data_IF_424941520144
#
_entry.id   IF_424941520144
#
_cell.length_a   1.000
_cell.length_b   1.000
_cell.length_c   1.000
_cell.angle_alpha   90.00
_cell.angle_beta   90.00
_cell.angle_gamma   90.00
#
_symmetry.space_group_name_H-M   'P 1'
#
loop_
_entity.id
_entity.type
_entity.pdbx_description
1 polymer ?
#
# COMPACT_ATOMS: atom_id res chain seq x y z
N UNK A 1 -8.37 -14.57 -7.45
CA UNK A 1 -8.28 -13.33 -6.71
C UNK A 1 -9.29 -12.59 -7.31
N UNK A 2 -10.08 -11.93 -6.83
CA UNK A 2 -11.09 -10.74 -6.82
C UNK A 2 -10.56 -9.33 -6.83
N UNK A 3 -10.26 -8.00 -7.30
CA UNK A 3 -10.37 -7.06 -6.75
C UNK A 3 -10.39 -6.68 -5.39
N UNK A 4 -11.14 -6.71 -5.13
CA UNK A 4 -11.67 -6.60 -3.67
C UNK A 4 -11.01 -6.95 -2.79
N UNK A 5 -11.06 -8.63 -2.53
CA UNK A 5 -10.33 -9.50 -2.27
C UNK A 5 -8.39 -9.32 -2.17
N UNK A 6 -8.13 -8.89 -3.16
CA UNK A 6 -6.77 -8.54 -3.07
C UNK A 6 -6.41 -7.50 -2.59
N UNK A 7 -7.11 -6.12 -2.63
CA UNK A 7 -7.21 -4.56 -2.09
C UNK A 7 -7.17 -5.12 -0.46
N UNK A 8 -8.26 -6.08 -0.05
CA UNK A 8 -8.03 -6.35 1.75
C UNK A 8 -6.84 -6.77 1.95
N UNK A 9 -6.19 -7.98 0.97
CA UNK A 9 -5.04 -8.34 1.36
C UNK A 9 -3.86 -7.49 1.57
N UNK A 10 -3.78 -6.60 0.46
CA UNK A 10 -2.91 -5.35 0.47
C UNK A 10 -3.39 -4.70 1.56
N UNK A 11 -3.98 -4.42 2.15
CA UNK A 11 -4.19 -3.34 3.05
C UNK A 11 -3.71 -3.36 4.63
N UNK A 12 -4.16 -4.80 4.88
CA UNK A 12 -3.57 -6.01 5.59
C UNK A 12 -2.24 -6.11 5.51
N UNK A 13 -1.38 -6.88 4.74
CA UNK A 13 -0.16 -6.40 4.53
C UNK A 13 0.68 -4.96 5.21
N UNK A 14 -0.18 -4.04 4.55
CA UNK A 14 0.44 -2.94 5.09
C UNK A 14 0.13 -2.65 6.40
N UNK A 15 -0.91 -2.82 7.14
CA UNK A 15 -1.00 -2.35 8.31
C UNK A 15 0.04 -3.34 9.30
N UNK A 16 0.36 -4.89 8.80
CA UNK A 16 1.23 -5.03 9.58
C UNK A 16 2.96 -4.82 9.26
N UNK A 17 2.91 -4.12 7.88
CA UNK A 17 4.57 -3.67 7.95
C UNK A 17 4.75 -2.34 8.79
N UNK A 18 3.71 -1.55 8.51
CA UNK A 18 4.21 -0.12 9.15
C UNK A 18 3.70 -0.57 10.75
N UNK A 19 3.01 -1.33 11.07
CA UNK A 19 3.05 -1.64 12.68
C UNK A 19 4.25 -2.23 13.41
N UNK A 20 4.77 -2.80 12.65
CA UNK A 20 5.87 -3.56 13.05
C UNK A 20 6.81 -2.67 12.75
N UNK A 21 7.01 -1.93 12.12
CA UNK A 21 8.20 -0.85 12.52
C UNK A 21 8.15 0.57 12.98
N UNK A 22 7.13 0.72 13.96
CA UNK A 22 6.30 1.41 15.00
C UNK A 22 6.98 0.89 15.94
N UNK A 23 7.46 2.07 17.34
CA UNK A 23 8.19 1.67 18.59
C UNK A 23 6.61 1.35 19.29
N UNK A 24 7.11 0.34 20.04
CA UNK A 24 5.83 -0.62 20.92
C UNK A 24 5.25 0.15 21.58
N UNK A 25 5.74 1.73 21.99
CA UNK A 25 5.28 2.80 23.11
C UNK A 25 4.53 3.47 22.00
N UNK A 26 4.44 3.73 21.14
CA UNK A 26 4.04 4.47 19.90
C UNK A 26 2.41 4.16 19.66
N UNK A 27 1.25 5.17 20.13
CA UNK A 27 -0.10 4.73 20.35
C UNK A 27 -0.56 5.13 19.11
N UNK A 28 0.46 5.30 17.51
CA UNK A 28 -0.37 5.61 16.47
C UNK A 28 -0.77 4.65 15.60
N UNK A 29 -0.51 3.51 15.97
CA UNK A 29 -0.74 2.41 14.76
C UNK A 29 -1.88 2.52 14.45
N UNK A 30 -1.78 1.87 12.98
CA UNK A 30 -3.19 2.32 12.53
C UNK A 30 -3.70 1.18 12.14
N UNK A 31 -5.18 1.36 11.17
CA UNK A 31 -6.43 -0.25 11.25
C UNK A 31 -6.11 0.03 9.49
N UNK A 32 -6.97 -1.05 9.39
CA UNK A 32 -7.23 -1.07 7.85
C UNK A 32 -7.88 0.02 7.17
N UNK A 33 -8.60 0.80 8.16
CA UNK A 33 -9.58 1.95 7.63
C UNK A 33 -8.32 2.98 7.29
N UNK A 34 -7.36 3.37 7.92
CA UNK A 34 -6.36 4.71 7.64
C UNK A 34 -5.42 4.06 6.23
N UNK A 35 -5.22 2.86 5.87
CA UNK A 35 -5.05 2.82 4.15
C UNK A 35 -6.42 2.91 3.13
N UNK A 36 -5.46 3.75 2.11
CA UNK A 36 -6.24 3.90 1.17
C UNK A 36 -5.41 3.45 -0.17
N UNK A 37 -6.73 3.40 -1.08
CA UNK A 37 -5.77 2.90 -2.46
C UNK A 37 -6.05 4.00 -3.30
N UNK A 38 -4.65 4.32 -3.84
CA UNK A 38 -4.35 5.67 -4.69
C UNK A 38 -4.28 5.07 -6.32
N UNK A 39 -4.38 3.92 -6.92
CA UNK A 39 -4.81 3.28 -7.83
C UNK A 39 -4.96 1.95 -7.94
N UNK A 40 -5.41 1.32 -9.12
CA UNK A 40 -5.39 -0.10 -9.13
C UNK A 40 -5.48 -0.43 -10.28
N UNK A 41 -5.17 -1.81 -10.73
CA UNK A 41 -4.73 -1.82 -12.32
C UNK A 41 -5.05 -3.87 -12.28
N UNK A 42 -5.59 -4.28 -12.82
CA UNK A 42 -5.78 -5.34 -13.45
C UNK A 42 -5.70 -5.76 -14.63
N UNK A 43 -4.29 -6.62 -14.84
CA UNK A 43 -4.14 -7.59 -16.00
C UNK A 43 -4.07 -9.19 -16.32
N UNK A 44 -5.05 -9.51 -16.36
CA UNK A 44 -5.42 -11.12 -16.53
C UNK A 44 -5.58 -11.39 -14.96
N UNK A 45 -4.54 -12.42 -14.87
CA UNK A 45 -4.71 -12.84 -13.40
C UNK A 45 -3.46 -12.01 -12.39
N UNK A 46 -2.74 -11.23 -12.82
CA UNK A 46 -1.45 -10.19 -11.98
C UNK A 46 -2.73 -8.90 -11.62
N UNK A 47 -2.39 -8.64 -10.03
CA UNK A 47 -2.99 -7.34 -9.95
C UNK A 47 -1.38 -6.52 -9.23
N UNK A 48 -1.84 -5.09 -9.47
CA UNK A 48 -1.27 -3.80 -9.01
C UNK A 48 -1.88 -2.35 -8.56
N UNK A 49 -1.38 -2.28 -7.43
CA UNK A 49 -1.65 -1.24 -6.82
C UNK A 49 -0.96 -0.49 -6.06
N UNK A 50 -1.33 1.10 -5.86
CA UNK A 50 -0.68 1.76 -5.40
C UNK A 50 -1.04 2.32 -4.14
N UNK A 51 -0.82 2.02 -2.64
CA UNK A 51 -1.68 2.58 -1.82
C UNK A 51 -0.74 3.32 -0.60
N UNK A 52 -1.21 3.85 0.44
CA UNK A 52 -1.02 5.00 1.07
C UNK A 52 -2.02 4.83 2.62
N UNK A 53 -1.16 6.12 3.45
CA UNK A 53 -2.15 5.82 4.23
C UNK A 53 -1.97 7.05 5.11
N UNK A 54 -3.15 6.87 6.31
CA UNK A 54 -3.35 8.50 7.27
C UNK A 54 -2.36 9.37 7.33
N UNK A 55 -1.38 8.42 7.42
CA UNK A 55 0.00 9.03 8.88
C UNK A 55 0.55 10.02 7.41
N UNK A 56 1.22 11.11 8.35
CA UNK A 56 1.94 12.29 7.94
C UNK A 56 3.61 11.83 7.46
N UNK A 57 3.81 10.29 6.76
CA UNK A 57 5.34 10.25 6.59
C UNK A 57 5.17 10.32 5.49
N UNK A 58 4.66 10.36 4.09
CA UNK A 58 5.13 10.90 2.89
C UNK A 58 4.96 9.26 2.16
N UNK A 59 4.77 8.45 3.02
CA UNK A 59 5.07 6.72 2.24
C UNK A 59 3.86 6.70 1.56
N UNK A 60 4.46 5.33 0.57
CA UNK A 60 3.24 5.05 -0.62
C UNK A 60 4.04 3.51 -0.55
N UNK A 61 3.15 2.74 -0.81
CA UNK A 61 3.66 1.22 -1.19
C UNK A 61 2.78 0.62 -2.65
N UNK A 62 3.67 0.29 -3.44
CA UNK A 62 3.51 -0.33 -4.42
C UNK A 62 3.26 -1.49 -4.65
N UNK A 63 1.94 -2.47 -4.11
CA UNK A 63 2.26 -3.96 -3.91
C UNK A 63 1.54 -4.72 -5.59
N UNK A 64 2.31 -5.18 -6.15
CA UNK A 64 1.90 -6.32 -7.23
C UNK A 64 2.46 -7.84 -6.43
N UNK A 65 1.10 -8.21 -7.37
CA UNK A 65 0.82 -9.77 -7.55
C UNK A 65 1.15 -10.20 -8.53
N UNK A 66 1.70 -11.37 -9.02
CA UNK A 66 1.66 -12.40 -10.06
C UNK A 66 1.04 -13.40 -9.34
N UNK A 67 0.10 -13.70 -10.48
CA UNK A 67 -1.34 -14.72 -10.43
C UNK A 67 -0.56 -16.03 -10.84
N UNK A 68 0.31 -15.83 -11.80
CA UNK A 68 0.83 -17.48 -12.10
C UNK A 68 1.81 -17.65 -10.98
N UNK A 69 2.62 -17.12 -10.24
CA UNK A 69 3.37 -17.38 -9.39
C UNK A 69 2.87 -17.55 -7.84
N UNK A 70 1.65 -17.03 -7.60
CA UNK A 70 1.12 -16.73 -6.23
C UNK A 70 2.21 -15.94 -5.74
N UNK A 71 2.68 -14.69 -6.15
CA UNK A 71 3.96 -13.95 -5.15
C UNK A 71 3.01 -12.66 -4.96
N UNK A 72 3.02 -12.44 -4.03
CA UNK A 72 2.73 -11.06 -3.60
C UNK A 72 3.91 -10.04 -3.67
N UNK A 73 4.24 -9.10 -3.77
CA UNK A 73 5.46 -7.99 -3.46
C UNK A 73 4.85 -6.41 -3.10
N UNK A 74 5.85 -5.93 -2.30
CA UNK A 74 5.57 -4.92 -1.42
C UNK A 74 6.94 -3.79 -1.67
N UNK A 75 6.83 -2.84 -2.35
CA UNK A 75 7.46 -1.86 -2.83
C UNK A 75 7.34 -0.09 -2.00
N UNK A 76 8.13 -0.11 -1.30
CA UNK A 76 8.03 1.14 -0.25
C UNK A 76 8.55 2.28 -0.32
N UNK A 77 7.97 3.12 -0.94
CA UNK A 77 8.17 4.48 -1.57
C UNK A 77 7.99 5.87 -0.57
N UNK A 78 9.07 6.62 -0.47
CA UNK A 78 8.97 8.35 0.52
C UNK A 78 8.66 9.00 -0.61
N UNK A 79 7.43 10.06 -0.28
CA UNK A 79 7.78 11.17 -1.38
C UNK A 79 8.51 11.85 -1.12
N UNK A 80 9.40 12.11 -2.31
CA UNK A 80 10.70 13.30 -2.64
C UNK A 80 9.75 14.51 -2.09
N UNK A 81 9.41 15.18 -3.15
CA UNK A 81 9.16 16.54 -3.27
C UNK A 81 7.68 16.77 -3.85
N UNK A 82 7.10 17.75 -3.92
CA UNK A 82 5.61 18.02 -4.46
C UNK A 82 6.04 19.19 -4.79
N UNK A 83 6.08 19.37 -6.36
CA UNK A 83 6.20 20.42 -7.59
C UNK A 83 5.44 20.45 -7.91
N UNK A 84 4.98 22.31 -7.97
CA UNK A 84 3.94 22.46 -8.75
C UNK A 84 4.57 23.03 -10.50
N UNK A 85 3.70 23.03 -11.32
CA UNK A 85 4.54 23.35 -12.85
C UNK A 85 3.12 24.08 -13.24
N UNK A 86 3.26 25.43 -13.66
CA UNK A 86 2.44 26.30 -14.20
C UNK A 86 2.73 25.72 -15.84
N UNK A 87 0.96 24.86 -16.45
CA UNK A 87 0.80 24.94 -17.33
C UNK A 87 0.01 26.11 -18.61
#
# INVERSE_FOLDING_TARGET
MGSREYLVVCKAKIVDYVNGHMDKTDNNHITMNDVYVVWYSKTLQNHKALLSTTLSDGMYYEMTFNGDESELYMDAYKKWENVKFEM
#
